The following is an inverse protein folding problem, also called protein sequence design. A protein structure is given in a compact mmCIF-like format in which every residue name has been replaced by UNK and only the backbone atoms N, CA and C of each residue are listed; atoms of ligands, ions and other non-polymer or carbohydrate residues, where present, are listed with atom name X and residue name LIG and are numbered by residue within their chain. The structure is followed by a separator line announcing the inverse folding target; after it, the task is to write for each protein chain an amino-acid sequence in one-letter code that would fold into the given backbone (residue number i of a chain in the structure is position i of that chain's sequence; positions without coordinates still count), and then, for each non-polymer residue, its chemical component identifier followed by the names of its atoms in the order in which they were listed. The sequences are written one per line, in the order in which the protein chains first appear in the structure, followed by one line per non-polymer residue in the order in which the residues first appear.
data_IF_476800295859
#
_entry.id   IF_476800295859
#
_cell.length_a   1.000
_cell.length_b   1.000
_cell.length_c   1.000
_cell.angle_alpha   90.00
_cell.angle_beta   90.00
_cell.angle_gamma   90.00
#
_symmetry.space_group_name_H-M   'P 1'
#
loop_
_entity.id
_entity.type
_entity.pdbx_description
1 polymer ?
#
# COMPACT_ATOMS: atom_id res chain seq x y z
N UNK A 1 30.06 -16.66 -52.92
CA UNK A 1 30.88 -16.62 -52.90
C UNK A 1 31.33 -16.23 -51.70
N UNK A 2 32.47 -16.84 -50.96
CA UNK A 2 33.00 -16.95 -50.07
C UNK A 2 31.94 -17.22 -48.71
N UNK A 3 31.75 -18.17 -48.24
CA UNK A 3 32.90 -18.80 -46.90
C UNK A 3 33.20 -18.18 -45.95
N UNK A 4 33.52 -17.98 -44.52
CA UNK A 4 34.31 -18.70 -44.01
C UNK A 4 33.46 -19.15 -42.82
N UNK A 5 33.32 -20.31 -42.09
CA UNK A 5 33.62 -20.56 -40.69
C UNK A 5 34.65 -20.29 -40.16
N UNK A 6 34.63 -19.92 -38.77
CA UNK A 6 35.45 -20.50 -37.84
C UNK A 6 34.29 -20.76 -36.81
N UNK A 7 35.08 -22.54 -35.98
CA UNK A 7 34.67 -23.07 -35.10
C UNK A 7 36.04 -22.59 -34.15
N UNK A 8 35.43 -22.50 -32.84
CA UNK A 8 36.39 -22.71 -31.70
C UNK A 8 35.64 -23.35 -30.67
N UNK A 9 36.13 -24.78 -30.40
CA UNK A 9 36.06 -25.60 -29.23
C UNK A 9 36.37 -25.65 -27.79
N UNK A 10 36.25 -25.59 -26.94
CA UNK A 10 37.13 -25.31 -25.63
C UNK A 10 35.97 -25.56 -25.22
N UNK A 11 36.68 -27.55 -24.83
CA UNK A 11 36.66 -27.90 -23.67
C UNK A 11 37.39 -27.86 -22.31
N UNK A 12 36.83 -27.98 -21.21
CA UNK A 12 37.22 -28.03 -19.93
C UNK A 12 36.56 -27.76 -18.59
N UNK A 13 36.78 -28.98 -17.97
CA UNK A 13 37.04 -28.93 -16.85
C UNK A 13 35.55 -29.66 -15.67
N UNK A 14 34.90 -29.95 -15.10
CA UNK A 14 34.07 -30.66 -14.27
C UNK A 14 35.44 -30.72 -12.94
N UNK A 15 35.13 -30.16 -11.88
CA UNK A 15 35.51 -29.89 -10.94
C UNK A 15 34.44 -30.49 -10.11
N UNK A 16 34.38 -32.16 -9.42
CA UNK A 16 33.91 -32.25 -8.43
C UNK A 16 34.53 -31.86 -7.15
N UNK A 17 34.10 -31.08 -5.85
CA UNK A 17 34.96 -31.32 -4.84
C UNK A 17 33.68 -31.65 -3.80
N UNK A 18 33.53 -32.55 -3.28
CA UNK A 18 34.39 -33.13 -1.95
C UNK A 18 33.05 -32.42 -0.93
N UNK A 19 31.92 -33.92 -0.75
CA UNK A 19 31.21 -33.87 0.91
C UNK A 19 32.31 -33.71 2.04
N UNK A 20 32.36 -33.04 3.27
CA UNK A 20 32.33 -33.43 4.35
C UNK A 20 31.23 -33.25 4.81
N UNK A 21 30.66 -34.10 5.80
CA UNK A 21 30.29 -34.83 6.96
C UNK A 21 30.16 -33.89 8.00
N UNK A 22 28.93 -33.98 8.51
CA UNK A 22 28.86 -33.80 10.12
C UNK A 22 29.75 -33.06 11.16
N UNK A 23 28.55 -32.47 11.33
CA UNK A 23 29.08 -32.13 13.23
C UNK A 23 27.50 -31.68 13.97
N UNK A 24 26.78 -32.78 14.25
CA UNK A 24 26.30 -33.55 15.46
C UNK A 24 26.20 -33.22 16.31
N UNK A 25 26.16 -31.95 16.84
CA UNK A 25 25.96 -31.45 18.34
C UNK A 25 24.68 -31.02 19.34
N UNK A 26 24.13 -32.41 19.80
CA UNK A 26 23.32 -32.16 20.46
C UNK A 26 23.25 -31.18 21.82
N UNK A 27 22.27 -29.92 21.63
CA UNK A 27 22.42 -29.05 22.37
C UNK A 27 21.03 -29.65 23.45
N UNK A 28 22.26 -29.82 24.77
CA UNK A 28 21.31 -30.29 26.15
C UNK A 28 20.31 -29.16 26.17
N UNK A 29 18.87 -29.78 26.66
CA UNK A 29 17.84 -28.72 26.91
C UNK A 29 18.10 -28.57 28.29
N UNK A 30 18.83 -27.62 29.23
CA UNK A 30 18.68 -27.49 30.65
C UNK A 30 17.04 -26.98 30.59
N UNK A 31 16.55 -27.75 31.34
CA UNK A 31 15.33 -27.60 32.44
C UNK A 31 15.65 -26.25 33.34
N UNK A 32 15.34 -25.64 33.07
CA UNK A 32 15.21 -24.63 34.51
C UNK A 32 14.02 -24.63 35.25
N UNK A 33 13.67 -25.61 35.65
CA UNK A 33 12.63 -25.57 36.99
C UNK A 33 12.49 -24.42 37.64
N UNK A 34 11.85 -23.56 37.58
CA UNK A 34 11.60 -22.22 38.46
C UNK A 34 10.14 -22.50 39.64
N UNK A 35 10.92 -22.86 40.73
CA UNK A 35 9.60 -23.23 41.59
C UNK A 35 8.99 -21.43 41.56
N UNK A 36 7.80 -21.36 41.33
CA UNK A 36 7.20 -20.10 41.81
C UNK A 36 6.52 -20.39 42.97
N UNK A 37 6.71 -19.70 43.92
CA UNK A 37 5.74 -19.56 45.42
C UNK A 37 4.82 -18.67 44.70
N UNK A 38 4.03 -19.13 45.63
CA UNK A 38 2.28 -18.69 45.41
C UNK A 38 2.40 -17.65 46.56
N UNK A 39 2.80 -16.17 45.64
CA UNK A 39 2.19 -15.06 46.75
C UNK A 39 0.47 -14.95 46.64
N UNK A 40 -0.22 -15.12 47.38
CA UNK A 40 -1.65 -15.10 47.68
C UNK A 40 -1.36 -13.42 47.67
N UNK A 41 -2.42 -12.86 45.89
CA UNK A 41 -2.65 -11.45 46.08
C UNK A 41 -4.19 -11.74 45.87
N UNK A 42 -4.84 -10.69 46.67
CA UNK A 42 -6.40 -10.91 47.17
C UNK A 42 -6.51 -10.46 45.41
N UNK A 43 -7.82 -11.06 45.00
CA UNK A 43 -8.73 -10.58 43.69
C UNK A 43 -9.77 -9.80 44.22
N UNK A 44 -9.00 -8.90 43.82
CA UNK A 44 -10.13 -7.46 43.83
C UNK A 44 -11.55 -7.62 42.34
N UNK A 45 -12.27 -7.96 42.76
CA UNK A 45 -13.31 -8.14 41.93
C UNK A 45 -14.01 -6.87 40.93
N UNK A 46 -13.17 -6.30 40.02
CA UNK A 46 -13.41 -4.77 39.49
C UNK A 46 -13.76 -5.33 38.40
N UNK A 47 -15.28 -5.66 38.18
CA UNK A 47 -15.63 -5.72 36.69
C UNK A 47 -15.98 -4.57 36.03
N UNK A 48 -15.13 -3.94 35.78
CA UNK A 48 -15.24 -2.26 35.08
C UNK A 48 -14.99 -2.84 33.41
N UNK A 49 -16.57 -3.14 33.01
CA UNK A 49 -16.49 -3.04 31.73
C UNK A 49 -16.11 -2.17 31.08
N UNK A 50 -14.96 -2.37 30.38
CA UNK A 50 -14.31 -1.27 29.63
C UNK A 50 -15.55 -1.15 28.43
N UNK A 51 -16.25 -0.70 28.39
CA UNK A 51 -17.11 0.15 27.23
C UNK A 51 -16.22 0.72 26.48
N UNK A 52 -15.89 -0.02 25.25
CA UNK A 52 -14.99 0.62 24.29
C UNK A 52 -16.18 1.69 23.58
N UNK A 53 -15.29 3.12 24.47
CA UNK A 53 -15.47 4.00 23.51
C UNK A 53 -15.10 3.96 21.95
N UNK A 54 -16.22 3.58 21.33
CA UNK A 54 -15.68 3.76 19.75
C UNK A 54 -16.12 5.33 19.49
N UNK A 55 -14.54 5.86 19.71
CA UNK A 55 -14.26 7.28 19.38
C UNK A 55 -14.67 7.68 18.23
N UNK A 56 -15.43 7.80 17.32
CA UNK A 56 -16.00 7.95 15.72
C UNK A 56 -14.71 9.08 15.77
N UNK A 57 -13.84 8.13 14.48
CA UNK A 57 -12.62 8.59 13.74
C UNK A 57 -13.18 10.16 13.09
N UNK A 58 -14.02 11.24 14.36
CA UNK A 58 -14.56 12.62 13.72
C UNK A 58 -13.94 13.66 13.05
N UNK A 59 -12.55 13.36 13.39
CA UNK A 59 -11.58 14.17 12.73
C UNK A 59 -11.01 14.65 11.15
N UNK A 60 -11.56 14.06 10.68
CA UNK A 60 -11.22 13.61 9.16
C UNK A 60 -12.65 14.13 8.49
N UNK A 61 -13.85 14.20 8.92
CA UNK A 61 -14.72 14.31 8.27
C UNK A 61 -15.97 15.81 8.22
N UNK A 62 -15.08 16.32 8.87
CA UNK A 62 -15.53 17.84 9.21
C UNK A 62 -14.91 18.79 8.38
N UNK A 63 -14.12 18.84 6.85
CA UNK A 63 -13.60 19.38 5.96
C UNK A 63 -15.03 19.91 5.49
N UNK A 64 -15.72 20.78 5.74
CA UNK A 64 -16.89 20.95 4.58
C UNK A 64 -16.10 21.36 3.35
N UNK A 65 -16.70 20.71 2.37
CA UNK A 65 -16.32 20.96 1.10
C UNK A 65 -16.41 19.86 -0.16
N UNK A 66 -15.22 19.02 -0.33
CA UNK A 66 -15.86 17.87 -1.26
C UNK A 66 -15.39 16.32 -0.17
N UNK A 67 -16.30 15.43 0.22
CA UNK A 67 -16.38 14.46 1.27
C UNK A 67 -15.08 13.49 0.44
N UNK A 68 -14.11 13.14 -0.07
CA UNK A 68 -13.61 12.01 -0.80
C UNK A 68 -13.71 10.76 0.63
N UNK A 69 -14.61 10.11 1.02
CA UNK A 69 -14.64 9.58 2.26
C UNK A 69 -13.49 8.18 1.96
N UNK A 70 -13.12 7.92 2.94
CA UNK A 70 -12.22 6.91 2.87
C UNK A 70 -12.41 5.40 2.10
N UNK A 71 -11.86 4.70 1.13
CA UNK A 71 -12.56 3.25 0.63
C UNK A 71 -11.38 2.20 1.30
N UNK A 72 -12.19 1.77 2.15
CA UNK A 72 -11.64 0.44 3.37
C UNK A 72 -11.80 -0.92 3.14
N UNK A 73 -12.87 -1.02 2.48
CA UNK A 73 -13.27 -2.54 2.35
C UNK A 73 -12.51 -2.91 1.41
N UNK A 74 -11.69 -4.40 1.65
CA UNK A 74 -10.86 -4.90 0.50
C UNK A 74 -11.70 -5.27 -0.49
N UNK A 75 -12.71 -5.82 -0.24
CA UNK A 75 -13.69 -6.32 -1.70
C UNK A 75 -14.00 -5.16 -2.45
N UNK A 76 -13.98 -3.38 -2.21
CA UNK A 76 -14.11 -2.65 -3.32
C UNK A 76 -13.08 -2.70 -3.95
N UNK A 77 -12.46 -2.42 -2.86
CA UNK A 77 -10.57 -1.89 -3.07
C UNK A 77 -10.05 -3.09 -4.40
N UNK A 78 -10.58 -4.44 -4.10
CA UNK A 78 -10.14 -5.40 -5.39
C UNK A 78 -10.99 -4.98 -6.47
N UNK A 79 -12.47 -4.80 -6.14
CA UNK A 79 -13.05 -4.47 -7.31
C UNK A 79 -12.77 -3.33 -8.31
N UNK A 80 -12.22 -2.30 -7.91
CA UNK A 80 -11.50 -1.15 -8.67
C UNK A 80 -10.42 -1.39 -9.46
N UNK A 81 -9.35 -2.38 -9.18
CA UNK A 81 -8.00 -2.94 -9.25
C UNK A 81 -8.69 -3.81 -10.88
N UNK A 82 -9.46 -4.47 -10.20
CA UNK A 82 -9.57 -5.73 -11.23
C UNK A 82 -10.65 -4.77 -12.93
N UNK A 83 -11.39 -4.37 -12.42
CA UNK A 83 -12.71 -3.64 -13.58
C UNK A 83 -12.40 -2.07 -13.92
N UNK A 84 -11.62 -1.17 -13.05
CA UNK A 84 -11.92 0.07 -12.74
C UNK A 84 -10.60 0.97 -13.86
N UNK A 85 -11.27 1.83 -14.49
CA UNK A 85 -10.11 2.52 -15.86
C UNK A 85 -9.27 3.28 -15.39
N UNK A 86 -8.12 2.81 -15.46
CA UNK A 86 -6.52 3.32 -15.35
C UNK A 86 -6.48 4.75 -15.97
N UNK A 87 -5.71 5.51 -15.08
CA UNK A 87 -4.80 6.96 -15.82
C UNK A 87 -3.30 6.34 -15.18
N UNK A 88 -2.52 6.61 -15.93
CA UNK A 88 -1.30 6.20 -15.69
C UNK A 88 -0.28 8.01 -15.55
N UNK A 89 0.08 7.91 -14.38
CA UNK A 89 1.15 8.95 -14.17
C UNK A 89 2.70 8.42 -14.07
N UNK A 90 3.61 9.62 -14.09
CA UNK A 90 4.79 8.84 -13.38
C UNK A 90 5.21 8.63 -12.22
N UNK A 91 4.07 9.38 -11.23
CA UNK A 91 3.98 9.76 -10.07
C UNK A 91 3.40 8.38 -9.40
N UNK A 92 2.63 8.24 -10.03
CA UNK A 92 1.30 6.84 -9.45
C UNK A 92 0.14 6.82 -10.72
N UNK A 93 -0.56 5.39 -10.39
CA UNK A 93 -1.49 4.75 -11.40
C UNK A 93 -2.76 5.34 -10.77
N UNK A 94 -3.40 5.91 -11.16
CA UNK A 94 -5.32 5.64 -10.67
C UNK A 94 -6.13 5.38 -11.04
N UNK A 95 -7.22 4.37 -10.62
CA UNK A 95 -8.18 3.67 -11.09
C UNK A 95 -9.42 4.13 -10.29
N UNK A 96 -10.20 4.14 -11.34
CA UNK A 96 -11.97 4.72 -11.25
C UNK A 96 -12.96 3.71 -11.59
N UNK A 97 -13.78 3.88 -11.07
CA UNK A 97 -14.80 2.63 -10.79
C UNK A 97 -16.21 3.77 -10.35
N UNK A 98 -17.15 3.89 -10.67
CA UNK A 98 -18.56 4.50 -10.50
C UNK A 98 -19.10 3.43 -9.57
N UNK A 99 -19.82 3.98 -8.36
CA UNK A 99 -20.23 3.22 -7.35
C UNK A 99 -21.93 4.09 -7.00
N UNK A 100 -22.22 3.39 -6.77
CA UNK A 100 -24.28 3.50 -6.30
C UNK A 100 -24.13 4.64 -4.82
N UNK A 101 -23.24 5.35 -4.41
CA UNK A 101 -23.04 5.90 -3.39
C UNK A 101 -23.20 7.42 -3.93
N UNK A 102 -23.83 8.42 -3.29
CA UNK A 102 -23.81 9.99 -3.58
C UNK A 102 -22.33 10.46 -3.11
N UNK A 103 -21.11 9.79 -2.63
CA UNK A 103 -20.04 10.62 -2.37
C UNK A 103 -18.90 9.50 -3.25
N UNK A 104 -18.05 10.23 -3.33
CA UNK A 104 -16.61 9.79 -4.05
C UNK A 104 -15.99 9.23 -2.51
N UNK A 105 -15.05 8.08 -3.00
CA UNK A 105 -14.38 7.46 -1.72
C UNK A 105 -12.74 7.12 -2.59
N UNK A 106 -11.99 7.45 -1.49
CA UNK A 106 -10.46 6.90 -1.96
C UNK A 106 -9.75 6.12 -1.20
N UNK A 107 -8.84 5.74 -1.61
CA UNK A 107 -7.67 4.25 -1.68
C UNK A 107 -6.20 5.07 -1.86
N UNK A 108 -5.71 5.12 -0.81
CA UNK A 108 -4.15 5.13 -1.67
C UNK A 108 -3.03 4.19 -1.05
N UNK A 109 -2.19 3.36 -1.84
CA UNK A 109 -1.83 2.05 -1.64
C UNK A 109 0.16 2.83 -2.27
N UNK A 110 0.60 2.03 -1.39
CA UNK A 110 2.35 2.36 -1.98
C UNK A 110 2.48 0.91 -1.67
N UNK A 111 3.10 -0.03 -2.65
CA UNK A 111 3.60 -0.98 -2.90
C UNK A 111 5.06 -1.42 -2.21
N UNK A 112 5.66 -2.52 -1.61
CA UNK A 112 7.37 -2.51 -1.74
C UNK A 112 7.96 -2.14 -2.26
N UNK A 113 7.93 -2.23 -3.41
CA UNK A 113 8.71 -1.54 -4.62
C UNK A 113 9.05 0.40 -4.67
N UNK A 114 8.01 1.26 -3.85
CA UNK A 114 8.48 2.04 -3.39
C UNK A 114 9.63 2.52 -2.46
N UNK A 115 9.44 1.26 -1.05
CA UNK A 115 10.59 1.33 -0.38
C UNK A 115 10.47 1.06 0.84
N UNK A 116 11.24 1.77 1.92
CA UNK A 116 10.90 1.07 3.24
C UNK A 116 9.73 1.95 4.00
N UNK A 117 9.30 1.26 5.19
CA UNK A 117 7.82 1.39 5.53
C UNK A 117 7.40 3.25 5.65
N UNK A 118 8.47 4.12 5.87
CA UNK A 118 8.52 5.16 6.58
C UNK A 118 8.85 6.18 5.29
N UNK A 119 9.47 5.79 4.08
CA UNK A 119 9.23 6.02 2.74
C UNK A 119 8.14 6.00 2.05
N UNK A 120 7.54 4.47 2.35
CA UNK A 120 5.92 4.22 1.80
C UNK A 120 4.88 5.97 2.23
N UNK A 121 5.10 5.64 3.61
CA UNK A 121 4.06 6.01 4.21
C UNK A 121 4.01 7.94 3.96
N UNK A 122 5.32 8.28 3.79
CA UNK A 122 5.28 9.72 3.52
C UNK A 122 5.02 9.81 2.16
N UNK A 123 4.98 9.24 0.89
CA UNK A 123 4.73 8.94 -0.24
C UNK A 123 3.08 8.85 -0.47
N UNK A 124 2.49 8.39 0.12
CA UNK A 124 1.38 7.88 0.41
C UNK A 124 0.12 9.23 1.22
N UNK A 125 0.87 9.77 1.81
CA UNK A 125 0.28 10.87 2.36
C UNK A 125 0.84 12.11 1.31
N UNK A 126 1.61 12.16 0.84
CA UNK A 126 1.81 13.53 -0.15
C UNK A 126 1.03 13.08 -1.14
N UNK A 127 0.89 11.90 -1.66
CA UNK A 127 -0.35 11.69 -3.11
C UNK A 127 -1.62 11.74 -2.34
N UNK A 128 -2.11 11.52 -0.98
CA UNK A 128 -3.20 11.45 -0.29
C UNK A 128 -3.64 12.79 -0.24
N UNK A 129 -2.80 14.03 -0.14
CA UNK A 129 -3.19 15.65 -0.29
C UNK A 129 -3.16 15.94 -1.46
N UNK A 130 -2.29 15.62 -2.46
CA UNK A 130 -2.28 15.89 -3.84
C UNK A 130 -3.54 15.86 -4.35
N UNK A 131 -4.18 14.48 -4.12
CA UNK A 131 -5.79 14.34 -4.91
C UNK A 131 -6.91 14.99 -3.90
N UNK A 132 -6.66 14.96 -2.35
CA UNK A 132 -7.42 15.67 -1.57
C UNK A 132 -7.50 17.38 -2.39
N UNK A 133 -6.28 17.99 -2.47
CA UNK A 133 -6.58 19.88 -2.82
C UNK A 133 -7.07 19.41 -4.22
N UNK A 134 -6.81 18.49 -5.47
CA UNK A 134 -7.22 18.95 -7.05
C UNK A 134 -8.66 18.11 -6.16
N UNK A 135 -9.46 17.21 -5.93
CA UNK A 135 -10.86 17.38 -5.42
C UNK A 135 -11.54 18.79 -4.81
N UNK A 136 -11.25 19.40 -4.37
CA UNK A 136 -11.36 20.79 -3.61
C UNK A 136 -11.30 21.98 -4.56
N UNK A 137 -10.36 21.53 -5.66
CA UNK A 137 -10.42 22.73 -6.60
C UNK A 137 -11.67 22.06 -7.58
N UNK A 138 -12.24 20.87 -7.76
CA UNK A 138 -13.52 20.30 -8.60
C UNK A 138 -14.86 21.03 -8.24
N UNK A 139 -15.23 21.78 -9.08
CA UNK A 139 -16.72 21.90 -8.79
C UNK A 139 -17.99 20.93 -8.61
N UNK A 140 -17.56 19.62 -9.21
CA UNK A 140 -18.70 18.48 -9.15
C UNK A 140 -17.42 16.93 -9.17
N UNK A 141 -17.21 16.76 -8.27
CA UNK A 141 -17.06 15.06 -8.81
C UNK A 141 -18.19 13.81 -8.28
N UNK A 142 -17.98 13.23 -9.77
CA UNK A 142 -19.24 11.83 -9.43
C UNK A 142 -19.02 10.92 -8.63
N UNK A 143 -19.74 10.30 -8.06
CA UNK A 143 -19.56 9.76 -7.43
C UNK A 143 -18.81 8.53 -7.64
N UNK A 144 -17.84 7.78 -7.19
CA UNK A 144 -17.12 7.09 -7.44
C UNK A 144 -15.81 6.40 -6.66
N UNK A 145 -15.51 5.49 -6.53
CA UNK A 145 -14.16 4.79 -6.25
C UNK A 145 -13.09 4.93 -6.56
N UNK A 146 -12.46 5.32 -5.81
CA UNK A 146 -10.88 5.75 -6.30
C UNK A 146 -9.92 4.95 -5.47
N UNK A 147 -8.62 4.27 -6.55
CA UNK A 147 -7.75 3.40 -6.20
C UNK A 147 -6.47 3.64 -6.62
N UNK A 148 -5.90 4.69 -5.70
CA UNK A 148 -4.81 5.14 -6.47
C UNK A 148 -3.43 4.27 -5.69
N UNK A 149 -2.49 3.74 -6.59
CA UNK A 149 -1.07 3.03 -6.39
C UNK A 149 0.27 4.04 -6.85
N UNK A 150 0.92 4.06 -5.57
CA UNK A 150 2.01 5.39 -5.66
C UNK A 150 3.31 4.38 -6.09
N UNK A 151 4.09 5.46 -6.96
CA UNK A 151 5.50 4.87 -7.78
C UNK A 151 6.04 5.41 -6.76
N UNK A 152 7.48 5.44 -6.99
CA UNK A 152 8.82 5.06 -6.70
C UNK A 152 8.95 6.98 -6.96
N UNK A 153 8.85 7.58 -7.87
CA UNK A 153 8.69 8.78 -8.60
C UNK A 153 8.47 9.73 -7.82
N UNK A 154 7.00 9.37 -6.89
CA UNK A 154 6.07 10.46 -6.37
C UNK A 154 6.84 10.70 -5.08
N UNK A 155 8.26 10.38 -4.48
CA UNK A 155 8.96 10.43 -3.56
C UNK A 155 9.38 12.01 -3.59
N UNK A 156 10.31 12.06 -5.13
CA UNK A 156 10.88 13.08 -5.12
C UNK A 156 10.32 14.16 -6.37
N UNK A 157 9.07 13.75 -6.53
CA UNK A 157 8.60 15.25 -7.78
C UNK A 157 7.88 16.15 -6.68
N UNK A 158 8.18 17.05 -7.56
CA UNK A 158 7.56 18.34 -7.24
C UNK A 158 6.00 18.18 -6.58
N UNK A 159 5.49 18.47 -5.13
CA UNK A 159 4.19 18.81 -5.03
C UNK A 159 3.10 19.66 -5.74
N UNK A 160 3.99 20.66 -6.62
CA UNK A 160 2.92 21.20 -7.54
C UNK A 160 2.74 20.39 -8.67
N UNK A 161 3.65 19.93 -8.97
CA UNK A 161 3.53 18.31 -10.33
C UNK A 161 2.35 17.32 -9.85
N UNK A 162 2.58 16.74 -8.68
CA UNK A 162 1.49 16.09 -7.81
C UNK A 162 -0.07 16.45 -7.81
N UNK A 163 0.26 17.40 -7.72
CA UNK A 163 -1.64 18.13 -7.72
C UNK A 163 -2.05 18.68 -8.96
N UNK A 164 -0.75 18.92 -9.93
CA UNK A 164 -1.40 19.36 -11.04
C UNK A 164 -1.63 17.29 -12.10
N UNK A 165 -1.12 16.94 -11.47
CA UNK A 165 -1.81 15.19 -12.20
C UNK A 165 -2.57 15.02 -11.49
N UNK A 166 -2.79 15.03 -10.37
CA UNK A 166 -3.96 15.24 -9.67
C UNK A 166 -5.42 15.31 -10.30
N UNK A 167 -5.35 16.53 -10.63
CA UNK A 167 -6.45 17.58 -11.10
C UNK A 167 -6.18 16.75 -12.67
N UNK A 168 -5.40 16.48 -13.24
CA UNK A 168 -5.44 15.88 -14.98
C UNK A 168 -6.35 14.33 -15.05
N UNK A 169 -5.59 13.70 -13.86
CA UNK A 169 -6.41 12.24 -13.42
C UNK A 169 -7.53 12.49 -13.40
N UNK A 170 -8.54 13.47 -12.39
CA UNK A 170 -9.71 13.22 -12.10
C UNK A 170 -10.57 14.24 -13.61
N UNK A 171 -9.95 14.86 -14.07
CA UNK A 171 -10.70 15.51 -15.16
C UNK A 171 -10.86 14.36 -16.34
N UNK A 172 -9.69 13.64 -16.57
CA UNK A 172 -9.94 12.61 -17.50
C UNK A 172 -10.90 11.38 -17.03
N UNK A 173 -11.18 11.07 -15.35
CA UNK A 173 -12.33 10.60 -15.50
C UNK A 173 -13.91 10.76 -15.50
N UNK A 174 -13.62 12.43 -15.52
CA UNK A 174 -15.21 12.72 -15.72
C UNK A 174 -15.48 12.51 -17.01
N UNK A 175 -14.82 12.86 -18.14
CA UNK A 175 -15.13 12.40 -19.79
C UNK A 175 -14.90 11.09 -20.12
N UNK A 176 -14.69 10.48 -19.21
CA UNK A 176 -15.03 8.65 -19.65
C UNK A 176 -16.39 8.16 -19.25
N UNK A 177 -17.30 8.65 -18.92
CA UNK A 177 -18.90 8.53 -18.68
C UNK A 177 -19.82 8.96 -19.24
N UNK A 178 -19.35 9.87 -20.36
CA UNK A 178 -20.18 10.25 -21.08
C UNK A 178 -20.24 9.29 -22.65
#
# INVERSE_FOLDING_TARGET
MFHSSIFFGGEGTVREAHVSAEDTSPRASARFSRAHEDDGRPQSAGAASRARTETPDRRLNDLAGVNAARLRRSIDIAAVRKIGRGVRDAAFVARFRPNELSVMRLAVSAPRTVGISTIRNRARRRVREAFRLACESADAMPAQDIVVTVRREAISADFSALRAAAVAALGTARHSRA
#
